data_IF_272977339492
#
_entry.id   IF_272977339492
#
_cell.length_a   1.000
_cell.length_b   1.000
_cell.length_c   1.000
_cell.angle_alpha   90.00
_cell.angle_beta   90.00
_cell.angle_gamma   90.00
#
_symmetry.space_group_name_H-M   'P 1'
#
loop_
_entity.id
_entity.type
_entity.pdbx_description
1 polymer ?
#
# COMPACT_ATOMS: atom_id res chain seq x y z
N UNK A 1 22.01 1.59 9.26
CA UNK A 1 20.57 1.26 10.20
C UNK A 1 19.94 2.83 11.33
N UNK A 2 20.99 3.28 12.33
CA UNK A 2 20.91 4.24 12.50
C UNK A 2 20.28 5.44 11.90
N UNK A 3 21.17 5.88 10.74
CA UNK A 3 20.26 7.11 10.25
C UNK A 3 18.94 7.07 9.42
N UNK A 4 18.58 5.96 9.09
CA UNK A 4 17.06 5.42 8.83
C UNK A 4 16.40 5.51 10.16
N UNK A 5 16.65 5.32 10.92
CA UNK A 5 15.80 5.28 12.24
C UNK A 5 15.71 6.56 12.95
N UNK A 6 16.80 7.84 12.43
CA UNK A 6 16.41 9.09 12.86
C UNK A 6 15.80 9.90 11.57
N UNK A 7 16.04 9.36 10.77
CA UNK A 7 15.22 10.16 9.77
C UNK A 7 13.60 9.49 9.64
N UNK A 8 13.34 8.18 9.94
CA UNK A 8 11.69 8.06 10.75
C UNK A 8 11.55 9.09 11.49
N UNK A 9 12.53 9.04 12.32
CA UNK A 9 11.65 9.78 13.90
C UNK A 9 11.79 11.56 13.13
N UNK A 10 12.52 11.81 12.19
CA UNK A 10 12.36 13.36 11.80
C UNK A 10 10.72 13.44 11.35
N UNK A 11 10.57 12.25 10.15
CA UNK A 11 9.18 12.51 9.48
C UNK A 11 8.48 11.82 10.43
N UNK A 12 8.45 11.64 11.43
CA UNK A 12 7.33 11.07 12.37
C UNK A 12 6.84 12.89 12.98
N UNK A 13 8.05 13.54 13.23
CA UNK A 13 8.21 14.79 14.12
C UNK A 13 7.21 15.40 13.47
N UNK A 14 7.74 15.55 11.88
CA UNK A 14 7.38 16.59 11.04
C UNK A 14 5.79 16.62 10.30
N UNK A 15 5.27 14.88 10.47
CA UNK A 15 3.86 14.57 9.56
C UNK A 15 3.09 14.43 10.87
N UNK A 16 3.28 14.04 11.97
CA UNK A 16 2.77 13.46 13.17
C UNK A 16 1.99 11.68 12.81
N UNK A 17 2.16 10.95 11.64
CA UNK A 17 1.91 10.04 11.34
C UNK A 17 2.35 8.73 12.15
N UNK A 18 1.79 8.30 13.17
CA UNK A 18 2.20 7.21 13.82
C UNK A 18 2.74 5.83 12.60
N UNK A 19 2.13 5.63 12.05
CA UNK A 19 2.19 4.83 10.64
C UNK A 19 4.17 5.07 10.52
N UNK A 20 4.81 5.76 10.30
CA UNK A 20 6.51 6.13 10.03
C UNK A 20 7.24 5.50 10.22
N UNK A 21 6.89 5.53 12.26
CA UNK A 21 7.56 4.72 13.17
C UNK A 21 7.51 3.27 13.40
N UNK A 22 6.01 2.59 12.86
CA UNK A 22 6.26 1.15 12.55
C UNK A 22 6.84 0.91 11.18
N UNK A 23 6.98 1.89 10.31
CA UNK A 23 7.51 1.50 8.74
C UNK A 23 8.58 0.53 8.92
N UNK A 24 9.49 0.49 9.78
CA UNK A 24 10.95 -0.50 9.90
C UNK A 24 10.48 -1.37 9.99
N UNK A 25 9.63 -1.89 11.94
CA UNK A 25 9.53 -2.76 12.33
C UNK A 25 8.83 -3.76 11.37
N UNK A 26 7.91 -3.20 10.68
CA UNK A 26 6.62 -3.36 10.00
C UNK A 26 7.30 -4.67 8.40
N UNK A 27 8.28 -3.67 7.64
CA UNK A 27 9.09 -3.96 6.98
C UNK A 27 9.84 -5.79 7.35
N UNK A 28 10.61 -5.40 8.40
CA UNK A 28 11.07 -6.16 8.56
C UNK A 28 10.97 -7.49 9.40
N UNK A 29 9.65 -7.63 9.41
CA UNK A 29 8.94 -8.47 9.80
C UNK A 29 8.14 -9.26 8.96
N UNK A 30 7.46 -8.63 7.91
CA UNK A 30 7.26 -8.99 6.54
C UNK A 30 8.30 -9.78 6.15
N UNK A 31 9.66 -8.98 5.66
CA UNK A 31 10.81 -9.47 5.15
C UNK A 31 11.47 -10.85 5.73
N UNK A 32 11.01 -10.78 7.07
CA UNK A 32 12.14 -12.55 7.96
C UNK A 32 10.90 -13.18 7.63
N UNK A 33 9.51 -13.16 7.53
CA UNK A 33 8.27 -14.04 7.37
C UNK A 33 8.15 -14.47 6.36
N UNK A 34 8.71 -13.42 5.05
CA UNK A 34 8.65 -14.23 3.75
C UNK A 34 9.69 -14.75 2.75
N UNK A 35 10.46 -15.10 4.13
CA UNK A 35 10.99 -16.42 3.22
C UNK A 35 10.87 -18.00 3.55
N UNK A 36 9.62 -17.42 4.31
CA UNK A 36 9.06 -18.87 4.55
C UNK A 36 7.80 -19.18 3.42
N UNK A 37 7.74 -20.74 3.14
CA UNK A 37 6.98 -21.32 1.99
C UNK A 37 5.84 -20.90 2.90
N UNK A 38 5.25 -21.03 3.94
CA UNK A 38 3.91 -21.11 4.65
C UNK A 38 3.57 -19.14 4.81
N UNK A 39 4.26 -18.59 4.41
CA UNK A 39 4.03 -16.61 4.28
C UNK A 39 2.56 -16.45 4.48
N UNK A 40 1.88 -16.60 3.64
CA UNK A 40 0.83 -16.59 3.31
C UNK A 40 -0.31 -17.50 4.31
N UNK A 41 -0.20 -18.28 4.71
CA UNK A 41 -1.14 -19.09 5.76
C UNK A 41 -0.66 -18.53 7.19
N UNK A 42 1.08 -17.94 7.58
CA UNK A 42 1.08 -17.25 8.89
C UNK A 42 0.41 -15.82 8.40
N UNK A 43 0.13 -15.42 7.32
CA UNK A 43 -0.80 -13.89 7.04
C UNK A 43 -2.19 -14.16 7.50
N UNK A 44 -2.39 -15.16 6.84
CA UNK A 44 -4.16 -15.14 7.36
C UNK A 44 -4.28 -15.52 8.73
N UNK A 45 -3.97 -16.90 9.33
CA UNK A 45 -4.11 -17.14 10.20
C UNK A 45 -3.55 -16.41 11.31
N UNK A 46 -2.62 -15.23 11.53
CA UNK A 46 -2.35 -13.96 12.13
C UNK A 46 -3.46 -13.30 12.77
N UNK A 47 -3.83 -12.76 11.12
CA UNK A 47 -4.58 -12.12 11.12
C UNK A 47 -6.42 -12.31 11.94
N UNK A 48 -6.57 -13.60 11.29
CA UNK A 48 -7.48 -14.36 12.00
C UNK A 48 -7.56 -14.22 14.02
N UNK A 49 -6.50 -14.95 14.43
CA UNK A 49 -5.68 -14.92 15.80
C UNK A 49 -5.95 -13.14 16.28
N UNK A 50 -5.72 -12.24 15.54
CA UNK A 50 -5.80 -10.83 15.44
C UNK A 50 -7.07 -10.73 15.87
N UNK A 51 -8.18 -11.05 14.99
CA UNK A 51 -9.67 -10.81 14.94
C UNK A 51 -10.35 -11.30 16.43
N UNK A 52 -9.55 -13.11 16.84
CA UNK A 52 -10.40 -13.34 17.87
C UNK A 52 -9.73 -13.14 19.27
N UNK A 53 -8.83 -13.17 19.33
CA UNK A 53 -8.22 -12.35 20.43
C UNK A 53 -7.97 -11.03 20.72
N UNK A 54 -8.79 -9.77 19.53
CA UNK A 54 -9.81 -9.00 20.31
C UNK A 54 -10.75 -8.81 20.55
N UNK A 55 -11.63 -9.74 20.35
CA UNK A 55 -13.08 -10.57 20.45
C UNK A 55 -12.91 -11.23 21.65
N UNK A 56 -11.88 -12.24 22.27
CA UNK A 56 -12.03 -12.68 23.52
C UNK A 56 -11.55 -11.19 24.89
N UNK A 57 -10.77 -10.57 24.07
CA UNK A 57 -10.27 -9.15 24.84
C UNK A 57 -11.23 -8.06 25.52
N UNK A 58 -12.14 -7.80 24.28
CA UNK A 58 -13.66 -7.61 24.69
C UNK A 58 -14.57 -8.21 25.44
N UNK A 59 -14.24 -9.54 25.35
CA UNK A 59 -15.46 -10.00 25.86
C UNK A 59 -14.98 -10.24 27.70
N UNK A 60 -13.59 -9.99 27.70
CA UNK A 60 -13.02 -10.07 29.26
C UNK A 60 -13.28 -8.74 30.13
N UNK A 61 -12.57 -7.86 29.27
CA UNK A 61 -12.52 -6.22 29.77
C UNK A 61 -13.84 -5.77 29.49
N UNK A 62 -14.79 -5.34 28.51
CA UNK A 62 -15.34 -4.87 28.12
C UNK A 62 -15.13 -3.64 27.76
N UNK A 63 -13.29 -3.33 27.72
CA UNK A 63 -12.44 -2.44 26.92
C UNK A 63 -12.61 -2.38 25.39
N UNK A 64 -13.48 -1.18 24.75
CA UNK A 64 -13.49 -1.51 23.31
C UNK A 64 -11.98 -0.79 22.68
N UNK A 65 -11.31 -0.37 23.45
CA UNK A 65 -10.31 0.37 23.07
C UNK A 65 -9.31 -0.33 22.43
N UNK A 66 -8.60 -0.70 22.83
CA UNK A 66 -7.91 -2.16 21.90
C UNK A 66 -8.20 -2.82 20.70
N UNK A 67 -9.74 -3.55 20.97
CA UNK A 67 -10.38 -4.00 19.65
C UNK A 67 -10.79 -3.10 18.82
N UNK A 68 -11.43 -1.86 19.16
CA UNK A 68 -11.36 -0.43 18.44
C UNK A 68 -10.41 -0.26 17.39
N UNK A 69 -8.73 -0.10 17.97
CA UNK A 69 -7.56 0.14 17.39
C UNK A 69 -7.36 -1.12 16.37
N UNK A 70 -7.55 -1.68 17.07
CA UNK A 70 -7.03 -3.08 16.39
C UNK A 70 -7.62 -3.89 15.07
N UNK A 71 -9.08 -4.19 15.44
CA UNK A 71 -9.75 -4.57 14.06
C UNK A 71 -10.92 -3.58 13.69
N UNK A 72 -11.27 -2.84 14.34
CA UNK A 72 -12.37 -1.97 13.56
C UNK A 72 -11.11 -1.18 13.04
N UNK A 73 -10.24 -0.36 12.86
CA UNK A 73 -9.47 0.66 12.43
C UNK A 73 -8.89 -0.28 11.12
N UNK A 74 -8.24 -1.44 11.28
CA UNK A 74 -7.39 -1.96 10.44
C UNK A 74 -8.08 -2.25 9.01
N UNK A 75 -9.21 -3.31 9.77
CA UNK A 75 -10.61 -3.99 8.92
C UNK A 75 -11.93 -3.59 8.11
N UNK A 76 -12.03 -3.08 9.56
CA UNK A 76 -14.12 -2.74 9.04
C UNK A 76 -13.93 -1.46 8.62
N UNK A 77 -12.95 -0.27 9.51
CA UNK A 77 -13.49 0.83 8.79
C UNK A 77 -12.76 1.16 7.23
N UNK A 78 -11.94 0.50 6.49
CA UNK A 78 -11.75 0.28 5.42
C UNK A 78 -12.84 -0.15 4.53
N UNK A 79 -13.41 -1.69 4.76
CA UNK A 79 -14.28 -2.14 4.39
C UNK A 79 -15.65 -1.04 4.20
N UNK A 80 -15.87 -0.86 5.62
CA UNK A 80 -16.91 0.45 5.42
C UNK A 80 -17.17 1.57 4.69
N UNK A 81 -15.26 2.07 4.30
CA UNK A 81 -15.33 3.38 3.63
C UNK A 81 -15.78 2.85 2.16
N UNK A 82 -15.64 1.36 1.92
CA UNK A 82 -15.72 1.17 0.34
C UNK A 82 -17.06 1.09 0.30
N UNK A 83 -18.16 0.44 1.04
CA UNK A 83 -19.68 0.56 0.74
C UNK A 83 -20.49 2.25 0.91
N UNK A 84 -19.42 3.21 1.42
CA UNK A 84 -20.03 4.47 1.61
C UNK A 84 -19.90 4.76 0.22
N UNK A 85 -18.61 4.70 -0.24
CA UNK A 85 -18.48 4.96 -1.72
C UNK A 85 -18.81 4.32 -2.71
N UNK A 86 -19.00 3.15 -2.59
CA UNK A 86 -20.76 2.44 -3.41
C UNK A 86 -21.75 3.20 -3.29
N UNK A 87 -22.41 3.05 -2.29
CA UNK A 87 -24.02 3.73 -1.76
C UNK A 87 -23.80 5.13 -2.59
N UNK A 88 -23.10 5.75 -2.38
CA UNK A 88 -22.80 7.80 -2.68
C UNK A 88 -22.61 7.58 -4.23
N UNK A 89 -21.85 6.72 -5.05
CA UNK A 89 -22.05 6.82 -6.40
C UNK A 89 -22.63 5.86 -7.61
N UNK A 90 -23.63 5.25 -6.40
CA UNK A 90 -24.47 4.66 -7.04
C UNK A 90 -25.85 5.78 -7.90
N UNK A 91 -25.74 6.74 -6.96
CA UNK A 91 -27.06 7.76 -6.98
C UNK A 91 -26.60 8.92 -7.68
N UNK A 92 -25.76 9.29 -7.66
CA UNK A 92 -24.96 10.27 -7.60
C UNK A 92 -23.87 10.63 -8.70
N UNK A 93 -23.27 11.64 -9.60
CA UNK A 93 -22.51 11.76 -10.65
C UNK A 93 -20.81 11.03 -10.56
N UNK A 94 -20.47 10.07 -11.33
CA UNK A 94 -18.72 9.94 -10.95
C UNK A 94 -17.75 11.08 -11.36
N UNK A 95 -16.85 10.86 -11.22
CA UNK A 95 -15.74 11.86 -10.70
C UNK A 95 -14.66 12.10 -11.89
N UNK A 96 -14.95 10.38 -12.73
CA UNK A 96 -13.80 10.33 -13.77
C UNK A 96 -12.82 10.77 -13.81
N UNK A 97 -11.67 10.56 -12.83
CA UNK A 97 -10.44 11.53 -13.05
C UNK A 97 -10.32 12.83 -12.82
N UNK A 98 -11.89 13.39 -12.72
CA UNK A 98 -11.26 15.10 -12.84
C UNK A 98 -10.53 15.97 -11.43
N UNK A 99 -10.51 15.00 -10.30
CA UNK A 99 -9.97 15.08 -9.31
C UNK A 99 -8.54 14.93 -9.28
N UNK A 100 -8.04 14.47 -10.39
CA UNK A 100 -6.14 13.93 -10.30
C UNK A 100 -6.17 14.61 -11.90
N UNK A 101 -5.89 13.27 -12.48
CA UNK A 101 -4.73 13.85 -13.77
C UNK A 101 -5.84 14.17 -15.26
N UNK A 102 -6.97 13.93 -15.14
CA UNK A 102 -8.37 14.49 -15.95
C UNK A 102 -8.92 15.83 -15.39
N UNK A 103 -8.43 16.61 -14.25
CA UNK A 103 -8.80 17.72 -14.04
C UNK A 103 -8.82 19.30 -15.26
N UNK A 104 -7.95 19.05 -16.01
CA UNK A 104 -8.22 20.05 -17.07
C UNK A 104 -9.15 19.17 -18.05
N UNK A 105 -9.64 18.16 -18.02
CA UNK A 105 -10.71 17.82 -19.43
C UNK A 105 -11.52 17.74 -18.93
N UNK A 106 -12.02 17.28 -17.45
CA UNK A 106 -13.52 16.89 -17.07
C UNK A 106 -13.84 18.16 -15.74
N UNK A 107 -15.10 18.29 -16.09
CA UNK A 107 -15.22 19.55 -15.02
C UNK A 107 -15.70 18.17 -13.69
N UNK A 108 -15.38 18.90 -12.41
CA UNK A 108 -15.25 18.58 -11.21
C UNK A 108 -16.96 18.19 -10.60
N UNK A 109 -17.65 17.09 -10.22
CA UNK A 109 -19.01 17.97 -10.17
C UNK A 109 -19.44 18.13 -9.01
N UNK A 110 -18.90 18.00 -7.85
CA UNK A 110 -18.59 18.48 -6.77
C UNK A 110 -18.01 19.67 -6.03
N UNK A 111 -18.50 20.41 -5.19
CA UNK A 111 -17.93 21.72 -4.92
C UNK A 111 -16.98 21.05 -3.88
N UNK A 112 -16.29 20.30 -3.55
CA UNK A 112 -15.43 19.97 -2.17
C UNK A 112 -14.92 18.43 -2.52
N UNK A 113 -13.49 18.54 -2.00
CA UNK A 113 -12.94 17.27 -2.04
C UNK A 113 -13.98 15.98 -1.89
N UNK A 114 -13.76 14.64 -2.69
CA UNK A 114 -14.44 13.71 -2.24
C UNK A 114 -14.57 13.32 -1.55
N UNK A 115 -13.31 13.08 -0.50
CA UNK A 115 -13.27 12.57 0.98
C UNK A 115 -14.22 14.03 1.64
N UNK A 116 -14.13 14.72 1.80
CA UNK A 116 -15.07 15.96 2.57
C UNK A 116 -16.48 15.00 1.71
N UNK A 117 -16.98 14.82 0.75
CA UNK A 117 -18.38 14.67 -0.05
C UNK A 117 -18.85 13.62 0.88
N UNK A 118 -17.82 12.60 0.87
CA UNK A 118 -18.49 11.56 1.60
C UNK A 118 -18.33 11.62 3.33
N UNK A 119 -17.82 12.29 3.69
CA UNK A 119 -17.74 12.99 4.80
C UNK A 119 -18.92 13.49 5.25
N UNK A 120 -19.10 14.15 5.11
CA UNK A 120 -20.72 15.10 4.68
C UNK A 120 -22.30 14.30 4.90
N UNK A 121 -21.93 13.49 3.75
CA UNK A 121 -22.92 12.67 3.73
C UNK A 121 -23.34 11.13 4.49
N UNK A 122 -22.22 10.91 5.19
CA UNK A 122 -22.30 10.05 5.91
C UNK A 122 -22.16 10.26 7.62
N UNK A 123 -21.39 11.27 7.69
CA UNK A 123 -21.08 11.56 8.85
C UNK A 123 -21.22 12.64 9.81
N UNK A 124 -21.90 13.62 8.67
CA UNK A 124 -22.12 15.09 8.97
C UNK A 124 -21.22 15.69 9.61
N UNK A 125 -20.31 15.55 9.19
CA UNK A 125 -18.55 16.29 9.94
C UNK A 125 -17.75 16.42 8.63
N UNK A 126 -16.27 17.04 9.34
CA UNK A 126 -15.44 16.82 8.11
C UNK A 126 -14.68 15.82 8.37
N UNK A 127 -14.17 15.44 7.62
CA UNK A 127 -13.76 13.71 7.99
C UNK A 127 -12.74 13.79 6.45
N UNK A 128 -11.53 12.63 6.99
CA UNK A 128 -10.85 11.91 5.67
C UNK A 128 -11.22 10.52 5.59
N UNK A 129 -12.49 10.21 4.81
CA UNK A 129 -12.68 8.59 4.45
C UNK A 129 -11.88 8.13 3.36
N UNK A 130 -10.41 8.32 3.44
CA UNK A 130 -9.63 7.85 2.36
C UNK A 130 -10.19 6.14 1.96
N UNK A 131 -10.35 5.97 1.08
CA UNK A 131 -11.10 3.95 0.38
C UNK A 131 -9.57 4.04 -0.50
N UNK A 132 -9.85 2.65 -0.33
CA UNK A 132 -8.88 1.80 -1.19
C UNK A 132 -9.18 1.93 -2.53
N UNK A 133 -8.00 1.31 -3.29
CA UNK A 133 -7.84 0.98 -4.49
C UNK A 133 -10.00 0.82 -5.30
N UNK A 134 -10.25 0.16 -4.74
CA UNK A 134 -11.35 -0.72 -5.69
C UNK A 134 -12.75 0.77 -5.12
N UNK A 135 -12.70 1.23 -4.22
CA UNK A 135 -14.03 2.33 -3.60
C UNK A 135 -13.70 3.47 -4.49
N UNK A 136 -12.09 3.98 -4.77
CA UNK A 136 -11.66 4.84 -5.75
C UNK A 136 -12.02 4.63 -7.01
N UNK A 137 -12.02 3.21 -7.33
CA UNK A 137 -11.81 3.09 -8.89
C UNK A 137 -13.22 3.09 -9.26
N UNK A 138 -14.48 2.67 -8.03
CA UNK A 138 -15.79 2.86 -8.30
C UNK A 138 -16.11 4.08 -8.30
N UNK A 139 -15.98 5.27 -7.78
CA UNK A 139 -16.12 6.98 -7.51
C UNK A 139 -15.51 7.55 -8.84
N UNK A 140 -14.80 6.59 -9.77
CA UNK A 140 -14.35 7.32 -10.87
C UNK A 140 -14.94 7.02 -12.37
N UNK A 141 -15.02 5.21 -12.15
CA UNK A 141 -15.61 5.10 -13.49
C UNK A 141 -16.95 3.98 -13.08
N UNK A 142 -17.49 4.03 -11.91
CA UNK A 142 -18.03 2.35 -11.53
C UNK A 142 -17.35 1.20 -11.44
N UNK A 143 -18.56 0.05 -11.55
CA UNK A 143 -17.90 -1.56 -12.07
C UNK A 143 -16.47 -1.30 -12.86
N UNK A 144 -16.75 -0.50 -13.99
CA UNK A 144 -16.48 -0.79 -15.45
C UNK A 144 -14.11 0.06 -14.75
N UNK A 145 -14.25 0.69 -14.08
CA UNK A 145 -13.53 1.36 -12.96
C UNK A 145 -12.59 0.44 -12.37
N UNK A 146 -13.46 -0.54 -11.10
CA UNK A 146 -13.26 -1.70 -10.97
C UNK A 146 -11.89 -2.59 -11.34
N UNK A 147 -12.60 -2.75 -12.79
CA UNK A 147 -11.95 -3.78 -13.52
C UNK A 147 -10.50 -2.96 -14.27
N UNK A 148 -10.84 -1.92 -14.58
CA UNK A 148 -9.48 -1.43 -15.18
C UNK A 148 -8.30 -0.84 -14.53
N UNK A 149 -8.52 -0.71 -12.85
CA UNK A 149 -7.78 -0.06 -11.57
C UNK A 149 -7.25 -1.79 -11.74
N UNK A 150 -7.87 -2.79 -11.19
CA UNK A 150 -7.34 -3.86 -11.06
C UNK A 150 -6.32 -4.60 -11.84
N UNK A 151 -6.65 -4.30 -13.25
CA UNK A 151 -5.84 -4.67 -14.87
C UNK A 151 -4.92 -3.99 -14.46
N UNK A 152 -4.77 -2.63 -14.39
CA UNK A 152 -3.50 -1.88 -14.35
C UNK A 152 -2.80 -1.83 -12.76
N UNK A 153 -3.49 -1.85 -11.89
CA UNK A 153 -2.55 -2.61 -11.03
C UNK A 153 -1.59 -3.88 -11.08
N UNK A 154 -2.28 -4.93 -11.42
CA UNK A 154 -1.84 -6.51 -12.19
C UNK A 154 -0.54 -6.26 -13.41
N UNK A 155 -0.72 -5.23 -13.89
CA UNK A 155 0.19 -5.18 -14.87
C UNK A 155 1.49 -4.66 -14.04
N UNK A 156 1.17 -3.50 -13.05
CA UNK A 156 2.34 -2.98 -11.77
C UNK A 156 2.78 -4.36 -11.50
N UNK A 157 2.08 -5.03 -10.84
CA UNK A 157 2.59 -5.91 -9.77
C UNK A 157 3.38 -7.34 -10.63
N UNK A 158 3.14 -7.54 -11.57
CA UNK A 158 4.08 -8.16 -12.90
C UNK A 158 5.45 -7.17 -13.35
N UNK A 159 5.69 -6.08 -13.25
CA UNK A 159 6.76 -5.42 -13.22
C UNK A 159 7.55 -5.84 -12.32
N UNK A 160 7.11 -4.87 -10.78
CA UNK A 160 7.60 -5.34 -9.88
C UNK A 160 8.32 -6.76 -9.42
N UNK A 161 7.31 -7.79 -9.74
CA UNK A 161 8.22 -9.24 -9.52
C UNK A 161 8.72 -9.29 -10.36
N UNK A 162 9.20 -8.47 -11.96
CA UNK A 162 9.67 -8.89 -12.89
C UNK A 162 11.63 -8.31 -12.51
N UNK A 163 11.43 -6.95 -11.82
CA UNK A 163 12.32 -6.67 -11.23
C UNK A 163 12.91 -7.05 -9.96
N UNK A 164 11.48 -7.92 -9.50
CA UNK A 164 12.46 -8.45 -8.06
C UNK A 164 12.92 -9.71 -7.99
N UNK A 165 12.75 -10.35 -9.21
CA UNK A 165 13.29 -11.47 -9.70
C UNK A 165 14.97 -12.00 -9.78
N UNK A 166 15.79 -10.24 -9.33
CA UNK A 166 16.98 -9.97 -9.95
C UNK A 166 17.31 -9.78 -8.36
N UNK A 167 16.68 -9.85 -7.29
CA UNK A 167 17.32 -9.29 -5.93
C UNK A 167 16.44 -10.46 -5.29
N UNK A 168 17.75 -10.60 -3.51
CA UNK A 168 17.12 -11.28 -2.98
C UNK A 168 15.82 -10.87 -2.29
N UNK A 169 15.15 -11.79 -2.02
CA UNK A 169 13.86 -11.76 -1.85
C UNK A 169 13.18 -10.95 -0.76
N UNK A 170 13.83 -11.32 0.47
CA UNK A 170 13.81 -10.37 1.61
C UNK A 170 13.99 -8.74 1.35
N UNK A 171 14.86 -8.23 0.26
CA UNK A 171 14.92 -6.70 0.32
C UNK A 171 14.00 -6.29 -0.70
N UNK A 172 13.19 -6.97 -1.44
CA UNK A 172 12.33 -7.55 -3.01
C UNK A 172 11.12 -6.55 -1.61
N UNK A 173 10.72 -7.89 -1.01
CA UNK A 173 9.36 -7.30 -0.20
C UNK A 173 9.47 -6.51 1.02
N UNK A 174 10.45 -5.86 1.78
CA UNK A 174 11.01 -4.63 2.65
C UNK A 174 10.53 -3.76 1.65
N UNK A 175 10.57 -3.22 0.49
CA UNK A 175 10.43 -2.00 -0.12
C UNK A 175 8.80 -2.12 -0.66
N UNK A 176 8.51 -3.35 -1.01
CA UNK A 176 7.15 -3.15 -1.19
C UNK A 176 5.81 -3.39 -0.42
N UNK A 177 6.44 -3.63 0.80
CA UNK A 177 5.69 -3.86 2.07
C UNK A 177 4.51 -2.88 2.32
N UNK A 178 4.86 -1.75 2.87
CA UNK A 178 4.76 -0.46 3.45
C UNK A 178 3.88 0.04 2.11
N UNK A 179 3.98 0.34 0.87
CA UNK A 179 3.44 0.87 -0.37
C UNK A 179 2.20 -0.17 -0.74
N UNK A 180 2.50 -1.99 -1.10
CA UNK A 180 1.68 -2.46 -0.70
C UNK A 180 0.51 -2.76 0.26
N UNK A 181 0.53 -2.19 1.75
CA UNK A 181 -0.29 -2.36 2.70
C UNK A 181 -1.23 -0.47 2.63
N UNK A 182 -0.65 0.48 1.88
CA UNK A 182 -1.04 1.84 1.48
C UNK A 182 -2.21 1.54 0.44
N UNK A 183 -2.24 0.30 -0.76
CA UNK A 183 -3.08 -0.23 -1.18
C UNK A 183 -4.55 -0.42 -0.98
N UNK A 184 -5.00 -0.37 0.40
CA UNK A 184 -5.97 -0.71 1.00
C UNK A 184 -6.58 0.33 1.50
N UNK A 185 -6.04 1.36 1.90
CA UNK A 185 -6.09 2.39 2.09
C UNK A 185 -6.03 4.15 1.74
N UNK A 186 -5.72 3.72 0.34
CA UNK A 186 -5.39 5.07 -0.48
C UNK A 186 -5.81 4.66 -2.02
N UNK A 187 -6.15 5.47 -2.83
CA UNK A 187 -5.84 5.50 -4.18
C UNK A 187 -5.50 4.79 -4.94
N UNK A 188 -5.31 4.32 -6.23
CA UNK A 188 -3.91 3.72 -7.45
C UNK A 188 -2.99 4.38 -7.20
N UNK A 189 -3.59 5.89 -8.03
CA UNK A 189 -2.77 6.73 -7.68
C UNK A 189 -1.73 7.90 -7.14
N UNK A 190 -2.50 7.78 -6.25
CA UNK A 190 -2.15 8.47 -4.74
C UNK A 190 -1.36 7.41 -3.99
N UNK A 191 -1.52 5.83 -4.15
CA UNK A 191 -0.13 5.20 -3.94
C UNK A 191 0.63 4.88 -4.52
N UNK A 192 0.43 5.07 -6.04
CA UNK A 192 2.05 4.76 -6.52
C UNK A 192 2.68 6.25 -6.88
N UNK A 193 1.78 7.35 -6.56
CA UNK A 193 2.98 8.74 -6.42
C UNK A 193 3.43 9.12 -5.07
N UNK A 194 2.11 9.46 -4.03
CA UNK A 194 2.55 9.91 -2.85
C UNK A 194 3.20 8.95 -1.73
N UNK A 195 2.68 7.41 -1.70
CA UNK A 195 3.21 6.42 -0.79
C UNK A 195 4.32 5.74 -1.70
N UNK A 196 5.23 6.63 -2.42
CA UNK A 196 6.31 6.34 -2.83
C UNK A 196 5.92 4.58 -3.60
N UNK A 197 5.34 4.15 -4.15
CA UNK A 197 5.27 2.73 -4.69
C UNK A 197 5.85 2.80 -5.93
N UNK A 198 5.82 4.24 -6.82
CA UNK A 198 6.71 3.81 -8.08
C UNK A 198 7.96 3.92 -7.69
N UNK A 199 8.36 4.81 -6.88
CA UNK A 199 9.86 5.18 -6.13
C UNK A 199 10.68 3.80 -5.96
N UNK A 200 9.53 3.24 -4.83
CA UNK A 200 10.43 1.60 -4.71
C UNK A 200 10.44 0.95 -5.75
N UNK A 201 9.58 0.75 -7.06
CA UNK A 201 10.12 -0.07 -7.92
C UNK A 201 11.18 0.64 -8.95
N UNK A 202 11.53 1.67 -8.95
CA UNK A 202 12.44 2.79 -9.86
C UNK A 202 13.75 2.09 -9.10
N UNK A 203 14.03 2.22 -7.51
CA UNK A 203 15.18 2.44 -6.88
C UNK A 203 15.20 0.76 -6.93
N UNK A 204 14.42 -0.21 -6.72
CA UNK A 204 14.74 -1.53 -7.35
C UNK A 204 15.15 -1.86 -8.43
N UNK A 205 14.94 -1.20 -9.40
CA UNK A 205 15.35 -1.62 -11.06
C UNK A 205 16.74 -1.23 -10.99
N UNK A 206 16.99 -0.05 -10.34
CA UNK A 206 18.75 0.78 -10.28
C UNK A 206 19.23 -0.03 -9.49
N UNK A 207 19.11 -0.84 -7.91
CA UNK A 207 19.35 -1.77 -7.34
C UNK A 207 19.73 -3.14 -8.04
N UNK A 208 19.00 -3.67 -8.41
CA UNK A 208 18.84 -4.96 -9.89
C UNK A 208 20.19 -4.95 -10.80
N UNK A 209 19.77 -3.52 -10.97
CA UNK A 209 21.21 -3.31 -12.69
C UNK A 209 22.84 -3.38 -11.72
N UNK A 210 22.97 -2.75 -10.41
CA UNK A 210 24.34 -3.16 -9.81
C UNK A 210 24.63 -4.49 -9.49
N UNK A 211 23.65 -5.40 -9.32
CA UNK A 211 24.29 -6.50 -8.89
C UNK A 211 24.36 -7.33 -10.24
N UNK A 212 23.43 -7.08 -11.08
CA UNK A 212 23.53 -7.82 -12.30
C UNK A 212 25.09 -7.54 -12.51
N UNK A 213 25.54 -6.04 -12.84
CA UNK A 213 26.95 -5.53 -13.39
C UNK A 213 27.78 -6.41 -12.94
N UNK A 214 27.63 -6.36 -10.75
CA UNK A 214 29.07 -6.96 -10.08
C UNK A 214 29.22 -8.46 -10.34
N UNK A 215 28.15 -8.93 -10.97
CA UNK A 215 28.02 -10.41 -10.87
C UNK A 215 28.52 -11.03 -12.27
N UNK A 216 28.64 -9.71 -13.18
CA UNK A 216 29.19 -9.83 -14.55
C UNK A 216 30.56 -9.63 -14.75
N UNK A 217 30.65 -8.75 -13.90
CA UNK A 217 32.57 -8.36 -13.52
C UNK A 217 33.24 -9.38 -13.25
N UNK A 218 33.05 -10.37 -12.19
CA UNK A 218 33.78 -11.58 -11.73
C UNK A 218 34.27 -12.73 -12.86
N UNK A 219 33.56 -12.72 -13.89
CA UNK A 219 33.57 -13.77 -14.64
C UNK A 219 34.96 -13.47 -15.41
N UNK A 220 35.84 -12.71 -15.93
CA UNK A 220 36.86 -12.16 -16.68
C UNK A 220 38.09 -11.78 -16.40
N UNK A 221 38.81 -12.99 -15.68
CA UNK A 221 40.17 -12.65 -14.95
C UNK A 221 41.11 -14.03 -14.71
N UNK A 222 40.59 -14.70 -15.60
CA UNK A 222 41.36 -16.45 -15.38
C UNK A 222 41.68 -16.60 -16.94
N UNK A 223 42.68 -16.61 -17.50
CA UNK A 223 43.20 -17.12 -18.18
C UNK A 223 43.50 -17.21 -19.85
N UNK A 224 44.66 -16.77 -20.11
CA UNK A 224 45.45 -16.72 -21.38
C UNK A 224 46.93 -17.19 -20.85
N UNK A 225 47.68 -17.60 -20.41
CA UNK A 225 48.13 -19.62 -21.15
C UNK A 225 49.16 -18.27 -21.75
N UNK A 226 50.70 -18.63 -21.27
CA UNK A 226 51.66 -18.40 -21.74
C UNK A 226 52.10 -20.01 -22.93
N UNK A 227 51.53 -19.60 -23.60
CA UNK A 227 51.93 -20.34 -24.79
C UNK A 227 52.49 -20.10 -26.08
N UNK A 228 53.70 -19.23 -26.40
CA UNK A 228 54.88 -19.57 -27.46
C UNK A 228 56.01 -18.47 -27.21
#
# INVERSE_FOLDING_TARGET
MLVAILMQVALFGMTGFKSFLFTIPFALVIARLSRNRGFLLYAVVGASMLVVGGLLFFAITTDILLPSLAIRRTLFVPAQLHFWYNEFFMNNPKIYLSNSIFRLFVKYPYNMPVTRVISWAFMGRDGGPNVGLLGDAYANFGYAGMIVYTILLALFLRLIDSIASSLPRGYATAMIAMPAFCLTNSALFTTLMTHGFLLSALWMWFSAGELINRSGGFGYDGGNSNAR
#
